data_IF_580611061373
#
_entry.id   IF_580611061373
#
_cell.length_a   1.000
_cell.length_b   1.000
_cell.length_c   1.000
_cell.angle_alpha   90.00
_cell.angle_beta   90.00
_cell.angle_gamma   90.00
#
_symmetry.space_group_name_H-M   'P 1'
#
loop_
_entity.id
_entity.type
_entity.pdbx_description
1 polymer ?
#
# COMPACT_ATOMS: atom_id res chain seq x y z
N UNK A 1 -28.84 -15.64 26.55
CA UNK A 1 -27.84 -14.11 25.96
C UNK A 1 -27.33 -14.33 24.54
N UNK A 2 -27.33 -13.80 23.33
CA UNK A 2 -27.40 -14.01 21.71
C UNK A 2 -25.72 -14.40 21.28
N UNK A 3 -26.16 -15.03 20.67
CA UNK A 3 -25.37 -15.85 19.57
C UNK A 3 -24.43 -14.52 18.93
N UNK A 4 -23.29 -15.69 18.28
CA UNK A 4 -23.08 -15.41 17.00
C UNK A 4 -21.23 -16.84 16.93
N UNK A 5 -21.53 -17.57 16.16
CA UNK A 5 -20.78 -17.81 15.47
C UNK A 5 -19.65 -17.56 14.30
N UNK A 6 -18.38 -17.81 14.28
CA UNK A 6 -17.41 -17.28 13.52
C UNK A 6 -16.58 -18.36 13.24
N UNK A 7 -16.34 -19.37 12.60
CA UNK A 7 -16.15 -19.77 10.93
C UNK A 7 -15.07 -19.46 10.46
N UNK A 8 -13.45 -19.85 11.10
CA UNK A 8 -12.86 -19.35 10.51
C UNK A 8 -12.29 -19.97 9.28
N UNK A 9 -12.88 -20.13 8.04
CA UNK A 9 -12.99 -20.65 6.61
C UNK A 9 -11.30 -20.66 6.04
N UNK A 10 -11.17 -22.24 6.67
CA UNK A 10 -9.82 -22.43 5.75
C UNK A 10 -9.86 -22.30 4.02
N UNK A 11 -9.55 -20.97 3.36
CA UNK A 11 -9.58 -21.02 1.63
C UNK A 11 -7.61 -20.74 1.78
N UNK A 12 -8.08 -22.21 1.16
CA UNK A 12 -6.94 -22.65 0.15
C UNK A 12 -7.17 -22.17 -1.31
N UNK A 13 -6.26 -22.20 -2.46
CA UNK A 13 -6.14 -22.57 -3.90
C UNK A 13 -6.68 -20.98 -4.24
N UNK A 14 -5.95 -20.45 -4.97
CA UNK A 14 -5.85 -20.58 -6.35
C UNK A 14 -4.60 -19.24 -6.92
N UNK A 15 -3.34 -19.65 -7.19
CA UNK A 15 -2.84 -20.01 -8.65
C UNK A 15 -2.54 -18.42 -9.72
N UNK A 16 -1.51 -18.22 -9.35
CA UNK A 16 -1.30 -18.07 -11.17
C UNK A 16 0.21 -17.83 -11.33
N UNK A 17 1.16 -19.09 -11.12
CA UNK A 17 1.60 -19.27 -12.57
C UNK A 17 2.33 -18.42 -13.20
N UNK A 18 3.67 -18.51 -13.62
CA UNK A 18 4.07 -17.66 -14.67
C UNK A 18 3.38 -16.95 -15.53
N UNK A 19 3.60 -15.76 -15.89
CA UNK A 19 3.82 -15.18 -17.03
C UNK A 19 5.14 -14.43 -17.57
N UNK A 20 5.75 -15.25 -17.77
CA UNK A 20 7.21 -14.53 -18.14
C UNK A 20 6.67 -13.25 -19.32
N UNK A 21 6.72 -11.79 -19.44
CA UNK A 21 6.62 -11.41 -20.04
C UNK A 21 7.24 -10.19 -20.00
N UNK A 22 8.17 -10.06 -21.05
CA UNK A 22 8.96 -8.27 -21.03
C UNK A 22 9.65 -7.50 -20.21
N UNK A 23 10.99 -7.81 -19.53
CA UNK A 23 11.67 -6.42 -19.35
C UNK A 23 11.14 -5.41 -20.13
N UNK A 24 10.32 -4.44 -20.25
CA UNK A 24 10.33 -3.37 -20.25
C UNK A 24 10.61 -2.73 -18.99
N UNK A 25 11.75 -1.83 -19.19
CA UNK A 25 12.04 -0.96 -18.40
C UNK A 25 10.89 0.11 -18.36
N UNK A 26 9.91 -0.74 -17.69
CA UNK A 26 8.95 0.43 -17.00
C UNK A 26 9.60 1.14 -16.08
N UNK A 27 9.46 2.71 -16.35
CA UNK A 27 10.58 3.67 -14.91
C UNK A 27 10.23 3.27 -14.04
N UNK A 28 10.92 3.06 -13.09
CA UNK A 28 10.22 2.65 -11.88
C UNK A 28 10.25 3.43 -10.98
N UNK A 29 8.70 4.15 -10.70
CA UNK A 29 8.14 5.53 -10.52
C UNK A 29 8.36 4.83 -8.68
N UNK A 30 9.48 5.37 -8.02
CA UNK A 30 9.36 5.34 -6.56
C UNK A 30 8.05 6.53 -6.15
N UNK A 31 7.33 6.03 -5.18
CA UNK A 31 7.02 7.23 -4.33
C UNK A 31 7.13 7.26 -2.79
N UNK A 32 7.44 8.37 -2.29
CA UNK A 32 7.52 8.78 -1.35
C UNK A 32 6.88 9.59 -0.40
N UNK A 33 5.76 9.27 0.23
CA UNK A 33 5.02 9.49 0.82
C UNK A 33 4.90 9.87 2.38
N UNK A 34 5.04 11.26 3.10
CA UNK A 34 5.22 11.99 4.52
C UNK A 34 4.30 12.19 4.91
N UNK A 35 3.50 11.77 5.74
CA UNK A 35 2.17 12.21 7.41
C UNK A 35 3.25 12.62 8.56
N UNK A 36 2.50 14.06 8.21
CA UNK A 36 2.42 14.86 9.40
C UNK A 36 1.56 15.04 10.90
N UNK A 37 1.75 14.83 11.32
CA UNK A 37 0.47 14.63 12.30
C UNK A 37 0.74 15.46 13.67
N UNK A 38 0.08 17.01 13.46
CA UNK A 38 0.53 18.05 15.26
C UNK A 38 0.29 16.77 16.17
N UNK A 39 1.73 16.99 16.98
CA UNK A 39 1.79 16.66 18.69
C UNK A 39 2.03 14.90 18.26
N UNK A 40 2.65 14.28 16.95
CA UNK A 40 3.05 12.91 17.27
C UNK A 40 4.01 12.70 16.05
N UNK A 41 4.44 13.77 15.22
CA UNK A 41 5.58 13.79 14.64
C UNK A 41 5.20 13.36 13.47
N UNK A 42 6.24 12.73 12.28
CA UNK A 42 6.20 12.53 11.00
C UNK A 42 6.55 11.10 10.58
N UNK A 43 5.77 10.51 9.79
CA UNK A 43 5.91 9.12 9.70
C UNK A 43 6.35 9.04 8.01
N UNK A 44 6.95 8.11 7.39
CA UNK A 44 7.59 8.04 6.20
C UNK A 44 7.19 6.68 5.34
N UNK A 45 6.82 6.53 4.36
CA UNK A 45 6.48 5.20 3.64
C UNK A 45 6.93 5.71 1.88
N UNK A 46 7.79 4.75 1.60
CA UNK A 46 8.39 4.22 -0.26
C UNK A 46 8.40 3.54 -0.48
N UNK A 47 7.58 3.17 -1.22
CA UNK A 47 7.37 2.05 -2.39
C UNK A 47 7.76 2.32 -3.50
N UNK A 48 8.30 1.49 -4.50
CA UNK A 48 8.78 1.63 -5.61
C UNK A 48 8.13 0.41 -6.40
N UNK A 49 7.03 0.48 -7.25
CA UNK A 49 6.41 -0.55 -8.15
C UNK A 49 5.26 -0.06 -8.23
N UNK A 50 4.56 -0.99 -9.09
CA UNK A 50 3.40 -0.67 -10.05
C UNK A 50 2.27 -0.12 -8.97
N UNK A 51 1.95 -0.51 -7.64
CA UNK A 51 0.95 -0.54 -6.89
C UNK A 51 1.17 1.09 -5.88
N UNK A 52 1.97 1.89 -6.83
CA UNK A 52 2.08 3.32 -5.45
C UNK A 52 0.74 3.92 -5.12
N UNK A 53 -0.31 3.81 -5.90
CA UNK A 53 -1.49 4.83 -5.48
C UNK A 53 -2.31 4.15 -4.13
N UNK A 54 -2.45 2.70 -4.53
CA UNK A 54 -2.68 1.67 -3.81
C UNK A 54 -2.02 1.95 -2.35
N UNK A 55 -0.86 2.21 -2.34
CA UNK A 55 -0.05 2.28 -0.72
C UNK A 55 -0.49 3.47 -0.64
N UNK A 56 -0.56 4.45 -1.66
CA UNK A 56 -0.75 6.04 -1.40
C UNK A 56 -2.09 6.03 -0.69
N UNK A 57 -3.17 5.41 -0.86
CA UNK A 57 -4.43 5.58 -0.62
C UNK A 57 -4.45 4.82 1.37
N UNK A 58 -3.81 3.66 1.22
CA UNK A 58 -3.30 2.70 2.08
C UNK A 58 -2.48 3.64 3.40
N UNK A 59 -1.59 4.59 3.41
CA UNK A 59 -0.55 5.37 4.08
C UNK A 59 -1.62 6.67 4.56
N UNK A 60 -2.40 6.88 3.29
CA UNK A 60 -3.68 8.13 3.84
C UNK A 60 -4.56 7.63 5.09
N UNK A 61 -5.04 6.42 4.89
CA UNK A 61 -6.20 5.88 5.80
C UNK A 61 -5.52 5.61 7.24
N UNK A 62 -4.12 4.90 7.15
CA UNK A 62 -3.45 4.57 8.09
C UNK A 62 -2.80 6.08 9.22
N UNK A 63 -3.30 7.33 8.56
CA UNK A 63 -2.95 8.44 9.28
C UNK A 63 -4.12 9.81 8.92
N UNK A 64 -5.41 9.18 9.38
CA UNK A 64 -6.37 10.22 9.40
C UNK A 64 -6.18 11.36 10.57
N UNK A 65 -6.37 12.61 9.68
CA UNK A 65 -6.38 13.62 10.48
C UNK A 65 -5.03 14.25 10.57
N UNK A 66 -3.76 13.58 10.02
CA UNK A 66 -2.49 14.15 8.97
C UNK A 66 -2.35 14.78 8.22
N UNK A 67 -1.40 15.81 8.37
CA UNK A 67 -0.94 16.18 6.30
C UNK A 67 -0.53 15.02 5.43
N UNK A 68 -1.00 14.30 4.99
CA UNK A 68 -0.31 13.66 3.88
C UNK A 68 0.55 13.93 2.69
N UNK A 69 1.54 14.51 2.37
CA UNK A 69 2.28 14.50 1.07
C UNK A 69 3.15 13.78 0.59
N UNK A 70 3.03 13.29 -0.96
CA UNK A 70 3.13 12.34 -1.41
C UNK A 70 4.13 12.61 -2.68
N UNK A 71 5.50 12.39 -3.00
CA UNK A 71 6.78 12.81 -3.56
C UNK A 71 6.51 11.19 -4.87
N UNK A 72 6.33 11.51 -6.00
CA UNK A 72 6.78 10.37 -7.04
C UNK A 72 7.75 10.51 -7.49
N UNK A 73 8.81 9.90 -7.68
CA UNK A 73 10.33 10.03 -8.17
C UNK A 73 10.62 8.73 -9.74
N UNK A 74 10.51 9.38 -10.83
CA UNK A 74 11.00 8.57 -11.95
C UNK A 74 12.45 8.11 -11.76
N UNK A 75 12.54 7.11 -12.03
CA UNK A 75 14.40 6.23 -11.29
C UNK A 75 14.26 5.64 -12.97
#
# INVERSE_FOLDING_TARGET
MKNRKTLSIILGLLVCAATTFSCKKDKQECVTCTAVCTGSGSSEMKNCGDDNDAMEKQFRDQHPGCTVNCSREKK
#
